data_IF_124719411456
#
_entry.id   IF_124719411456
#
_cell.length_a   1.000
_cell.length_b   1.000
_cell.length_c   1.000
_cell.angle_alpha   90.00
_cell.angle_beta   90.00
_cell.angle_gamma   90.00
#
_symmetry.space_group_name_H-M   'P 1'
#
loop_
_entity.id
_entity.type
_entity.pdbx_description
1 polymer ?
#
# COMPACT_ATOMS: atom_id res chain seq x y z
N UNK A 1 -15.38 68.74 25.84
CA UNK A 1 -15.72 67.35 25.66
C UNK A 1 -16.32 66.60 24.62
N UNK A 2 -15.57 65.25 24.02
CA UNK A 2 -15.37 64.18 24.97
C UNK A 2 -14.50 63.51 23.46
N UNK A 3 -13.37 62.84 23.38
CA UNK A 3 -12.74 62.55 22.78
C UNK A 3 -12.75 60.50 22.49
N UNK A 4 -13.48 60.23 21.52
CA UNK A 4 -13.78 58.81 20.93
C UNK A 4 -12.49 58.14 21.20
N UNK A 5 -11.88 57.32 22.16
CA UNK A 5 -10.99 56.28 22.07
C UNK A 5 -11.57 55.27 21.43
N UNK A 6 -11.47 54.54 20.19
CA UNK A 6 -11.99 53.22 19.86
C UNK A 6 -10.42 52.18 19.21
N UNK A 7 -11.25 51.36 20.62
CA UNK A 7 -9.91 50.13 21.02
C UNK A 7 -10.17 49.14 20.18
N UNK A 8 -9.72 49.00 19.12
CA UNK A 8 -9.22 47.74 17.90
C UNK A 8 -8.75 46.44 18.66
N UNK A 9 -9.41 46.02 19.70
CA UNK A 9 -9.00 44.95 20.02
C UNK A 9 -8.76 43.75 19.28
N UNK A 10 -7.20 43.26 18.62
CA UNK A 10 -7.14 42.56 17.75
C UNK A 10 -7.01 41.26 18.49
N UNK A 11 -7.65 40.45 18.43
CA UNK A 11 -7.32 38.95 18.64
C UNK A 11 -6.52 38.47 17.76
N UNK A 12 -5.60 38.36 18.19
CA UNK A 12 -4.02 37.18 17.53
C UNK A 12 -4.42 36.32 17.75
N UNK A 13 -5.40 35.12 17.02
CA UNK A 13 -5.23 33.64 17.71
C UNK A 13 -4.35 33.06 16.78
N UNK A 14 -3.17 32.56 18.07
CA UNK A 14 -2.03 31.82 17.38
C UNK A 14 -2.65 30.23 17.00
N UNK A 15 -3.17 30.30 15.76
CA UNK A 15 -2.86 28.47 15.55
C UNK A 15 -1.83 27.82 15.71
N UNK A 16 -1.84 27.28 16.93
CA UNK A 16 -0.71 26.23 17.09
C UNK A 16 -1.23 25.03 16.06
N UNK A 17 -0.31 24.57 15.38
CA UNK A 17 -0.23 23.55 14.69
C UNK A 17 0.57 22.37 15.55
N UNK A 18 -0.69 21.39 15.54
CA UNK A 18 0.26 20.29 16.70
C UNK A 18 0.69 19.63 15.25
N UNK A 19 2.39 19.53 15.43
CA UNK A 19 3.11 18.55 14.46
C UNK A 19 2.99 17.47 14.93
N UNK A 20 2.39 16.10 14.20
CA UNK A 20 2.40 15.00 14.53
C UNK A 20 3.90 14.39 13.98
N UNK A 21 4.62 13.86 15.06
CA UNK A 21 5.84 13.59 15.18
C UNK A 21 5.67 12.09 13.67
N UNK A 22 6.47 12.17 12.63
CA UNK A 22 6.31 11.09 11.98
C UNK A 22 7.19 9.62 12.64
N UNK A 23 6.08 8.79 11.96
CA UNK A 23 6.65 7.08 12.65
C UNK A 23 8.12 6.96 12.76
N UNK A 24 9.00 6.44 13.65
CA UNK A 24 10.13 6.20 13.51
C UNK A 24 10.14 4.59 12.78
N UNK A 25 9.36 3.84 12.61
CA UNK A 25 9.36 2.26 12.10
C UNK A 25 7.90 2.61 11.54
N UNK A 26 7.85 1.74 10.28
CA UNK A 26 6.85 1.12 9.78
C UNK A 26 6.37 -0.30 9.36
N UNK A 27 5.24 -1.37 9.99
CA UNK A 27 5.06 -2.07 9.55
C UNK A 27 3.54 -2.81 9.06
N UNK A 28 4.35 -3.11 7.97
CA UNK A 28 2.84 -3.13 7.33
C UNK A 28 2.79 -5.05 7.19
N UNK A 29 1.44 -5.14 7.60
CA UNK A 29 1.11 -7.06 7.29
C UNK A 29 0.00 -6.64 6.42
N UNK A 30 0.25 -7.35 5.20
CA UNK A 30 -0.89 -8.05 4.30
C UNK A 30 -1.28 -9.36 4.50
N UNK A 31 -2.69 -9.30 4.64
CA UNK A 31 -3.36 -10.13 4.52
C UNK A 31 -3.70 -10.72 2.94
N UNK A 32 -3.35 -11.70 2.27
CA UNK A 32 -3.22 -11.60 0.69
C UNK A 32 -4.66 -12.83 0.75
N UNK A 33 -5.87 -12.03 -0.19
CA UNK A 33 -6.87 -12.96 -0.11
C UNK A 33 -8.03 -12.10 1.17
N UNK A 34 -7.30 -11.32 2.09
CA UNK A 34 -8.30 -10.96 3.33
C UNK A 34 -9.32 -9.95 2.84
N UNK A 35 -10.06 -10.10 2.94
CA UNK A 35 -11.88 -9.10 2.81
C UNK A 35 -11.99 -8.84 4.13
N UNK A 36 -13.25 -8.75 4.20
CA UNK A 36 -14.23 -8.72 5.16
C UNK A 36 -15.02 -10.03 5.55
N UNK A 37 -15.27 -10.54 4.64
CA UNK A 37 -15.94 -11.87 4.75
C UNK A 37 -14.91 -13.14 5.09
N UNK A 38 -13.63 -13.08 4.98
CA UNK A 38 -12.29 -13.90 5.52
C UNK A 38 -12.17 -13.83 7.16
N UNK A 39 -12.22 -12.07 7.63
CA UNK A 39 -12.33 -11.86 8.79
C UNK A 39 -13.70 -11.92 9.66
N UNK A 40 -14.68 -11.87 8.96
CA UNK A 40 -16.11 -12.27 9.75
C UNK A 40 -15.36 -13.99 9.82
N UNK A 41 -15.49 -14.61 9.04
CA UNK A 41 -15.26 -16.31 8.90
C UNK A 41 -14.33 -16.36 10.23
N UNK A 42 -13.76 -15.90 10.47
CA UNK A 42 -12.24 -16.32 10.97
C UNK A 42 -13.04 -15.59 12.65
N UNK A 43 -13.44 -14.43 13.24
CA UNK A 43 -14.32 -14.55 14.04
C UNK A 43 -15.48 -15.71 14.48
N UNK A 44 -16.35 -15.69 13.43
CA UNK A 44 -17.53 -16.94 13.62
C UNK A 44 -16.77 -18.24 14.29
N UNK A 45 -15.69 -18.58 13.56
CA UNK A 45 -14.82 -19.99 13.56
C UNK A 45 -14.37 -19.54 15.51
N UNK A 46 -13.64 -19.09 15.40
CA UNK A 46 -12.10 -18.64 16.49
C UNK A 46 -13.14 -17.86 18.09
N UNK A 47 -13.85 -16.97 18.03
CA UNK A 47 -14.33 -16.51 18.55
C UNK A 47 -15.82 -16.43 19.08
N UNK A 48 -16.34 -17.34 18.27
CA UNK A 48 -17.75 -17.25 18.31
C UNK A 48 -18.83 -16.13 18.13
N UNK A 49 -17.89 -15.40 16.77
CA UNK A 49 -18.81 -14.10 15.99
C UNK A 49 -18.54 -12.99 16.93
N UNK A 50 -17.98 -13.19 18.32
CA UNK A 50 -17.19 -11.65 18.80
C UNK A 50 -15.95 -11.14 18.09
N UNK A 51 -15.51 -9.97 18.93
CA UNK A 51 -14.50 -9.48 18.36
C UNK A 51 -13.15 -9.84 19.74
N UNK A 52 -11.88 -10.22 18.85
CA UNK A 52 -11.02 -10.80 19.39
C UNK A 52 -10.03 -11.06 18.48
N UNK A 53 -10.25 -10.46 17.61
CA UNK A 53 -8.76 -10.29 16.17
C UNK A 53 -8.13 -9.15 16.84
N UNK A 54 -6.88 -9.16 16.55
CA UNK A 54 -5.65 -8.29 17.03
C UNK A 54 -6.52 -6.98 15.89
N UNK A 55 -6.98 -7.27 14.61
CA UNK A 55 -7.70 -6.20 13.93
C UNK A 55 -8.15 -5.44 14.23
N UNK A 56 -9.11 -5.83 15.66
CA UNK A 56 -10.29 -5.53 16.04
C UNK A 56 -9.90 -4.00 16.99
N UNK A 57 -8.71 -4.32 17.60
CA UNK A 57 -7.79 -3.57 18.38
C UNK A 57 -7.23 -2.26 17.90
N UNK A 58 -7.75 -2.23 16.38
CA UNK A 58 -7.03 -0.57 15.37
C UNK A 58 -7.85 0.14 15.48
N UNK A 59 -7.33 1.33 16.15
CA UNK A 59 -7.95 2.34 16.44
C UNK A 59 -8.70 3.45 15.27
N UNK A 60 -8.33 2.99 13.92
CA UNK A 60 -8.37 3.66 12.63
C UNK A 60 -8.94 1.95 11.86
N UNK A 61 -9.91 2.53 10.97
CA UNK A 61 -10.48 1.55 10.05
C UNK A 61 -10.63 2.07 8.70
N UNK A 62 -10.60 1.54 7.56
CA UNK A 62 -10.75 1.98 6.11
C UNK A 62 -11.11 1.07 5.23
N UNK A 63 -11.99 1.18 3.73
CA UNK A 63 -12.07 0.64 2.63
C UNK A 63 -11.61 1.22 1.52
N UNK A 64 -10.66 0.27 1.09
CA UNK A 64 -10.09 0.82 -0.13
C UNK A 64 -10.65 -0.16 -1.50
N UNK A 65 -11.10 0.48 -2.56
CA UNK A 65 -11.03 0.16 -3.48
C UNK A 65 -9.95 -0.70 -4.61
N UNK A 66 -9.60 -2.36 -4.57
CA UNK A 66 -8.91 -2.25 -5.61
C UNK A 66 -8.97 -2.08 -6.99
N UNK A 67 -8.20 -1.94 -7.87
CA UNK A 67 -8.01 -1.51 -8.74
C UNK A 67 -6.83 -1.75 -9.62
N UNK A 68 -6.63 -2.45 -10.92
CA UNK A 68 -5.62 -2.37 -11.87
C UNK A 68 -6.06 -1.99 -13.09
N UNK A 69 -4.90 -1.85 -13.89
CA UNK A 69 -4.96 -1.61 -15.65
C UNK A 69 -5.07 -2.88 -16.34
N UNK A 70 -6.09 -2.76 -17.46
CA UNK A 70 -5.96 -3.97 -18.13
C UNK A 70 -4.88 -4.18 -18.78
N UNK A 71 -4.58 -5.71 -19.36
CA UNK A 71 -3.75 -5.85 -19.95
C UNK A 71 -3.51 -5.16 -21.02
N UNK A 72 -4.17 -4.98 -22.29
CA UNK A 72 -4.83 -5.52 -23.65
C UNK A 72 -4.37 -3.76 -23.67
N UNK A 73 -5.47 -2.99 -22.94
CA UNK A 73 -5.85 -1.45 -22.75
C UNK A 73 -5.51 -0.68 -21.39
N UNK A 74 -4.08 -0.42 -21.40
CA UNK A 74 -3.10 -0.20 -19.64
C UNK A 74 -4.05 1.45 -19.59
N UNK A 75 -5.36 2.27 -20.66
CA UNK A 75 -5.52 3.45 -20.07
C UNK A 75 -7.24 3.27 -19.26
N UNK A 76 -7.51 2.11 -19.44
CA UNK A 76 -8.38 1.60 -18.84
C UNK A 76 -8.46 1.10 -17.59
N UNK A 77 -9.30 0.64 -16.97
CA UNK A 77 -9.31 0.09 -15.22
C UNK A 77 -10.11 -1.05 -15.87
N UNK A 78 -9.54 -2.23 -14.96
CA UNK A 78 -10.32 -3.51 -14.60
C UNK A 78 -10.48 -3.31 -12.91
N UNK A 79 -12.07 -3.94 -12.78
CA UNK A 79 -11.84 -4.35 -11.10
C UNK A 79 -11.47 -5.83 -10.91
N UNK A 80 -10.32 -6.22 -10.96
CA UNK A 80 -10.25 -7.45 -10.00
C UNK A 80 -8.73 -7.26 -10.02
N UNK A 81 -8.37 -7.56 -8.16
CA UNK A 81 -7.45 -7.63 -8.15
C UNK A 81 -6.48 -8.80 -8.09
N UNK A 82 -5.21 -8.42 -8.46
CA UNK A 82 -4.35 -9.56 -8.39
C UNK A 82 -2.97 -9.33 -7.39
N UNK A 83 -2.23 -10.47 -6.81
CA UNK A 83 -1.34 -10.22 -6.14
C UNK A 83 -0.17 -9.16 -6.35
N UNK A 84 0.42 -9.26 -7.68
CA UNK A 84 1.18 -8.24 -8.03
C UNK A 84 0.75 -7.24 -8.36
N UNK A 85 -0.13 -6.87 -8.78
CA UNK A 85 -0.40 -5.04 -9.33
C UNK A 85 -0.84 -4.89 -8.14
N UNK A 86 -1.84 -5.46 -7.28
CA UNK A 86 -2.08 -5.29 -5.73
C UNK A 86 -0.43 -5.06 -4.97
N UNK A 87 0.31 -5.57 -4.73
CA UNK A 87 1.29 -5.48 -4.19
C UNK A 87 2.51 -4.02 -5.03
N UNK A 88 2.32 -3.89 -5.99
CA UNK A 88 2.85 -2.51 -6.65
C UNK A 88 2.26 -1.66 -6.64
N UNK A 89 0.82 -1.16 -6.40
CA UNK A 89 0.00 -0.55 -6.09
C UNK A 89 0.58 0.37 -4.49
N UNK A 90 0.47 -0.65 -3.94
CA UNK A 90 1.07 -0.87 -2.40
C UNK A 90 1.95 0.13 -2.41
N UNK A 91 2.84 -0.87 -2.77
CA UNK A 91 4.79 -0.55 -2.96
C UNK A 91 4.75 0.45 -3.56
N UNK A 92 4.31 1.47 -4.55
CA UNK A 92 4.93 2.04 -5.60
C UNK A 92 3.78 3.80 -5.53
N UNK A 93 2.99 3.44 -5.11
CA UNK A 93 1.67 4.36 -5.53
C UNK A 93 1.08 4.17 -6.66
N UNK A 94 1.59 3.40 -7.63
CA UNK A 94 0.99 3.63 -8.81
C UNK A 94 0.59 2.16 -9.55
N UNK A 95 -0.33 2.24 -10.29
CA UNK A 95 -1.38 0.66 -10.90
C UNK A 95 -0.57 0.37 -11.95
N UNK A 96 -0.50 -1.03 -11.78
CA UNK A 96 -0.35 -1.49 -13.31
C UNK A 96 -0.78 -2.98 -13.71
N UNK A 97 -1.13 -3.51 -14.74
CA UNK A 97 -1.44 -4.54 -15.02
C UNK A 97 -1.77 -5.58 -13.99
N UNK A 98 -2.40 -6.62 -14.48
CA UNK A 98 -2.35 -7.78 -13.72
C UNK A 98 -1.12 -9.12 -14.07
N UNK A 99 -0.40 -9.15 -13.03
CA UNK A 99 1.09 -9.76 -12.99
C UNK A 99 2.50 -9.28 -13.66
N UNK A 100 2.31 -8.44 -13.53
CA UNK A 100 3.26 -7.26 -13.25
C UNK A 100 4.05 -6.66 -11.62
N UNK A 101 5.20 -7.00 -12.00
CA UNK A 101 5.79 -6.76 -10.63
C UNK A 101 6.71 -5.72 -10.33
N UNK A 102 6.01 -4.14 -9.59
CA UNK A 102 6.80 -3.02 -9.58
C UNK A 102 7.18 -1.89 -11.19
N UNK A 103 6.52 -2.14 -12.35
CA UNK A 103 6.74 -1.97 -13.56
C UNK A 103 5.16 -1.15 -14.46
N UNK A 104 5.78 -0.36 -14.66
CA UNK A 104 4.65 0.80 -15.87
C UNK A 104 3.76 -0.62 -16.30
N UNK A 105 2.43 -0.30 -17.02
CA UNK A 105 1.94 -1.04 -17.76
C UNK A 105 2.24 -0.92 -19.16
N UNK A 106 2.50 0.60 -19.70
CA UNK A 106 2.52 0.95 -20.68
C UNK A 106 4.01 0.40 -21.25
N UNK A 107 4.65 0.49 -21.15
CA UNK A 107 6.12 0.27 -21.66
C UNK A 107 7.42 -0.53 -20.21
N UNK A 108 6.96 -0.88 -19.46
CA UNK A 108 7.52 -2.17 -18.15
C UNK A 108 8.41 -1.01 -17.78
N UNK A 109 8.99 0.51 -17.96
CA UNK A 109 9.74 1.15 -16.84
C UNK A 109 9.10 0.73 -15.49
N UNK A 110 10.65 0.97 -14.61
CA UNK A 110 10.33 0.80 -13.45
C UNK A 110 9.72 1.50 -12.46
N UNK A 111 9.28 1.09 -11.58
CA UNK A 111 8.25 1.83 -10.67
C UNK A 111 9.51 1.93 -9.41
N UNK A 112 10.05 3.07 -8.47
CA UNK A 112 10.66 3.07 -7.38
C UNK A 112 9.53 2.52 -6.37
N UNK A 113 10.27 1.58 -5.48
CA UNK A 113 9.49 0.93 -4.05
C UNK A 113 9.52 1.78 -3.12
N UNK A 114 9.00 1.79 -2.26
CA UNK A 114 8.68 2.63 -1.06
C UNK A 114 9.95 1.75 -0.09
N UNK A 115 10.41 0.58 -0.35
CA UNK A 115 11.93 0.22 0.36
C UNK A 115 13.08 0.12 -0.38
N UNK A 116 13.00 0.63 -1.33
CA UNK A 116 14.38 1.23 -2.22
C UNK A 116 14.18 2.50 -1.45
N UNK A 117 13.52 3.49 -1.43
CA UNK A 117 13.57 4.35 -0.77
C UNK A 117 13.60 4.55 0.35
N UNK A 118 13.03 3.73 1.07
CA UNK A 118 14.09 3.35 2.72
C UNK A 118 15.39 3.15 2.51
N UNK A 119 15.79 2.39 2.43
CA UNK A 119 17.18 2.40 1.90
C UNK A 119 18.38 3.15 1.43
N UNK A 120 17.40 3.93 0.63
CA UNK A 120 18.37 5.02 -0.54
C UNK A 120 18.65 6.46 1.28
N UNK A 121 17.44 6.24 2.24
CA UNK A 121 17.36 7.29 3.00
C UNK A 121 18.12 6.52 4.17
N UNK A 122 18.85 5.57 4.57
CA UNK A 122 19.75 4.82 5.23
C UNK A 122 18.37 3.87 6.23
N UNK A 123 18.00 3.93 6.53
CA UNK A 123 16.68 3.18 7.12
C UNK A 123 16.88 1.81 6.56
N UNK A 124 16.66 0.61 7.77
CA UNK A 124 16.84 -0.91 7.61
C UNK A 124 15.58 -1.39 7.01
N UNK A 125 15.56 -2.11 6.08
CA UNK A 125 14.02 -2.63 5.45
C UNK A 125 14.13 -4.60 5.56
N UNK A 126 13.05 -4.91 5.52
CA UNK A 126 12.49 -6.45 5.78
C UNK A 126 11.83 -6.91 5.17
N UNK A 127 11.47 -8.32 4.94
CA UNK A 127 10.08 -8.31 4.09
C UNK A 127 10.21 -10.05 5.11
N UNK A 128 9.18 -10.34 5.45
CA UNK A 128 7.99 -11.29 5.88
C UNK A 128 6.99 -12.46 4.93
N UNK A 129 7.32 -13.41 4.85
CA UNK A 129 5.80 -13.74 4.40
C UNK A 129 6.14 -15.16 4.48
N UNK A 130 4.95 -16.32 4.65
CA UNK A 130 4.89 -17.30 4.62
C UNK A 130 4.50 -17.92 2.97
N UNK A 131 4.41 -17.25 2.01
CA UNK A 131 4.53 -18.06 1.12
C UNK A 131 6.03 -17.59 0.24
N UNK A 132 6.60 -18.28 -0.63
CA UNK A 132 8.11 -18.19 -1.32
C UNK A 132 8.26 -16.76 -1.39
N UNK A 133 9.62 -16.32 -0.88
CA UNK A 133 10.28 -15.23 -0.96
C UNK A 133 10.04 -14.54 -2.44
N UNK A 134 10.12 -15.38 -3.64
CA UNK A 134 9.66 -14.48 -5.02
C UNK A 134 8.01 -14.48 -5.25
N UNK A 135 7.24 -15.14 -4.72
CA UNK A 135 5.98 -14.85 -4.90
C UNK A 135 5.33 -12.93 -5.24
N UNK A 136 4.82 -12.89 -5.32
CA UNK A 136 4.40 -11.54 -6.40
C UNK A 136 4.34 -10.16 -4.76
N UNK A 137 3.62 -10.78 -3.80
CA UNK A 137 3.50 -9.50 -2.75
C UNK A 137 4.44 -9.23 -2.52
N UNK A 138 5.74 -10.39 -1.94
CA UNK A 138 7.48 -9.91 -1.52
C UNK A 138 7.81 -9.24 -2.49
N UNK A 139 7.75 -9.71 -4.02
CA UNK A 139 8.58 -9.63 -4.61
C UNK A 139 8.43 -8.06 -5.81
N UNK A 140 6.97 -7.43 -5.29
CA UNK A 140 6.69 -6.53 -5.65
C UNK A 140 7.51 -4.90 -5.19
N UNK A 141 8.11 -5.40 -3.50
CA UNK A 141 8.59 -4.12 -2.98
C UNK A 141 10.32 -4.63 -3.10
N UNK A 142 10.97 -5.73 -3.65
CA UNK A 142 12.30 -5.44 -3.84
C UNK A 142 12.80 -6.13 -5.24
N UNK A 143 11.84 -6.37 -6.28
CA UNK A 143 12.32 -6.64 -7.73
C UNK A 143 11.27 -5.93 -8.23
N UNK A 144 11.71 -6.02 -9.70
CA UNK A 144 11.19 -5.53 -11.07
C UNK A 144 10.71 -6.40 -12.15
N UNK A 145 10.28 -6.92 -12.62
CA UNK A 145 9.48 -7.52 -13.26
C UNK A 145 8.46 -7.52 -14.51
N UNK A 146 8.03 -7.82 -15.69
CA UNK A 146 6.49 -7.32 -16.71
C UNK A 146 5.85 -8.91 -16.35
N UNK A 147 6.39 -9.97 -15.69
CA UNK A 147 5.80 -11.14 -15.43
C UNK A 147 6.23 -11.28 -14.05
N UNK A 148 5.23 -12.02 -13.12
CA UNK A 148 5.85 -12.46 -11.79
C UNK A 148 6.06 -13.92 -11.77
N UNK A 149 5.81 -14.50 -13.45
CA UNK A 149 6.02 -16.22 -13.03
C UNK A 149 8.00 -15.89 -13.32
N UNK A 150 8.07 -15.08 -13.40
CA UNK A 150 9.59 -14.58 -13.94
C UNK A 150 10.76 -15.27 -12.44
N UNK A 151 10.81 -15.81 -12.23
CA UNK A 151 11.32 -16.63 -11.05
C UNK A 151 12.40 -17.24 -11.45
N UNK A 152 13.08 -17.43 -13.08
CA UNK A 152 14.30 -18.13 -13.48
C UNK A 152 14.41 -17.61 -14.96
N UNK A 153 15.84 -17.25 -15.06
CA UNK A 153 16.43 -16.41 -15.81
C UNK A 153 16.19 -17.33 -17.08
N UNK A 154 15.43 -18.56 -17.30
CA UNK A 154 15.52 -19.53 -18.52
C UNK A 154 13.96 -19.71 -18.78
N UNK A 155 13.10 -18.57 -17.96
CA UNK A 155 11.21 -19.05 -18.33
C UNK A 155 11.29 -18.24 -19.27
N UNK A 156 10.70 -18.81 -20.11
CA UNK A 156 9.95 -17.92 -21.61
C UNK A 156 8.95 -17.11 -21.45
N UNK A 157 8.35 -16.79 -19.65
CA UNK A 157 7.74 -15.69 -19.30
C UNK A 157 8.74 -14.50 -19.27
N UNK A 158 10.13 -14.67 -19.13
CA UNK A 158 10.32 -13.24 -18.86
C UNK A 158 10.68 -12.28 -20.61
N UNK A 159 10.60 -13.33 -21.34
CA UNK A 159 11.07 -12.39 -23.06
C UNK A 159 10.18 -12.01 -23.51
N UNK A 160 9.26 -11.60 -22.95
CA UNK A 160 7.76 -11.24 -23.35
C UNK A 160 7.28 -10.20 -22.50
#
# INVERSE_FOLDING_TARGET
MSRLFTIIFTIFTTLTSFAVSAPKNIILLIGDGMGYAEIALTRAYEFNGDEGLFIDTMKNSGSVIVKQLMIDDPSKIEFAGESASGGTTISTGNRTSSGRVAVRAEDGAHYKTILEEAQERGFKTGLVTTSIITDATPASFAAHAQNRYCFMQSSSACNT
#
